data_IF_000868823631
#
_entry.id   IF_000868823631
#
_cell.length_a   1.000
_cell.length_b   1.000
_cell.length_c   1.000
_cell.angle_alpha   90.00
_cell.angle_beta   90.00
_cell.angle_gamma   90.00
#
_symmetry.space_group_name_H-M   'P 1'
#
loop_
_entity.id
_entity.type
_entity.pdbx_description
1 polymer ?
#
# COMPACT_ATOMS: atom_id res chain seq x y z
N UNK A 1 9.46 53.76 -4.97
CA UNK A 1 9.91 52.75 -4.57
C UNK A 1 10.19 52.09 -2.85
N UNK A 2 9.36 51.38 -2.80
CA UNK A 2 8.78 50.75 -1.12
C UNK A 2 7.36 51.25 -0.59
N UNK A 3 6.65 50.41 -0.84
CA UNK A 3 5.35 50.60 0.44
C UNK A 3 5.49 49.79 1.26
N UNK A 4 5.56 49.98 2.40
CA UNK A 4 5.20 49.37 3.74
C UNK A 4 3.56 49.09 3.76
N UNK A 5 3.19 47.96 3.89
CA UNK A 5 1.82 47.77 4.78
C UNK A 5 1.83 46.87 6.28
N UNK A 6 1.65 47.54 7.50
CA UNK A 6 1.73 47.28 8.39
C UNK A 6 0.58 46.79 9.11
N UNK A 7 0.62 45.99 9.93
CA UNK A 7 -0.48 46.10 10.96
C UNK A 7 -1.30 44.60 10.87
N UNK A 8 -2.19 43.69 11.80
CA UNK A 8 -2.08 43.92 13.35
C UNK A 8 -2.14 42.53 14.07
N UNK A 9 -1.49 41.63 14.92
CA UNK A 9 -1.99 42.09 16.35
C UNK A 9 -2.80 40.74 16.92
N UNK A 10 -2.15 39.82 18.22
CA UNK A 10 -2.47 39.14 18.73
C UNK A 10 -3.66 39.03 19.86
N UNK A 11 -4.49 38.37 19.84
CA UNK A 11 -4.78 38.08 21.52
C UNK A 11 -4.84 36.72 21.91
N UNK A 12 -4.78 36.15 22.79
CA UNK A 12 -3.69 35.28 23.45
C UNK A 12 -5.17 34.66 24.24
N UNK A 13 -4.43 33.35 24.47
CA UNK A 13 -4.33 32.36 25.76
C UNK A 13 -6.02 31.74 26.15
N UNK A 14 -6.02 30.43 26.04
CA UNK A 14 -6.58 29.37 27.35
C UNK A 14 -5.63 28.04 26.86
N UNK A 15 -5.57 27.44 28.09
CA UNK A 15 -4.74 25.81 27.94
C UNK A 15 -6.23 25.49 28.86
N UNK A 16 -6.69 24.38 27.89
CA UNK A 16 -7.41 23.51 28.83
C UNK A 16 -6.95 21.79 27.98
N UNK A 17 -6.59 21.37 28.96
CA UNK A 17 -6.91 19.54 28.94
C UNK A 17 -8.17 19.35 29.59
N UNK A 18 -8.56 18.25 28.54
CA UNK A 18 -9.53 17.25 29.32
C UNK A 18 -8.87 15.72 28.79
N UNK A 19 -9.01 14.79 30.21
CA UNK A 19 -8.91 13.14 29.84
C UNK A 19 -10.51 12.70 29.74
N UNK A 20 -10.58 11.75 29.14
CA UNK A 20 -11.81 10.91 29.07
C UNK A 20 -13.36 11.15 29.45
N UNK A 21 -14.46 10.56 28.95
CA UNK A 21 -14.62 9.45 28.55
C UNK A 21 -15.76 9.50 27.69
N UNK A 22 -15.91 8.77 26.80
CA UNK A 22 -17.34 8.48 26.15
C UNK A 22 -18.54 8.94 25.22
N UNK A 23 -19.06 8.78 24.29
CA UNK A 23 -20.56 8.39 23.89
C UNK A 23 -20.90 9.21 22.50
N UNK A 24 -21.08 9.26 21.46
CA UNK A 24 -21.82 9.38 20.51
C UNK A 24 -22.36 10.60 20.68
N UNK A 25 -22.26 10.63 18.84
CA UNK A 25 -23.30 11.13 17.94
C UNK A 25 -22.83 11.89 16.69
N UNK A 26 -22.97 11.74 15.83
CA UNK A 26 -22.73 12.68 14.40
C UNK A 26 -21.64 13.31 14.02
N UNK A 27 -21.24 14.11 12.79
CA UNK A 27 -21.90 13.96 11.66
C UNK A 27 -20.17 13.98 10.41
N UNK A 28 -21.11 14.22 8.61
CA UNK A 28 -20.80 12.62 7.99
C UNK A 28 -19.79 13.33 7.24
N UNK A 29 -18.81 12.76 6.76
CA UNK A 29 -17.93 12.69 5.48
C UNK A 29 -17.26 11.57 4.80
N UNK A 30 -17.20 10.27 5.92
CA UNK A 30 -16.52 8.86 5.66
C UNK A 30 -17.81 8.09 5.47
N UNK A 31 -18.21 8.20 3.92
CA UNK A 31 -19.29 7.45 3.66
C UNK A 31 -19.17 6.82 2.36
N UNK A 32 -18.53 7.12 0.80
CA UNK A 32 -18.40 6.57 0.41
C UNK A 32 -17.48 5.89 -0.27
N UNK A 33 -16.40 5.67 0.66
CA UNK A 33 -15.38 4.83 0.09
C UNK A 33 -14.78 3.82 1.06
N UNK A 34 -15.39 3.37 2.44
CA UNK A 34 -15.53 2.24 2.73
C UNK A 34 -16.52 1.31 2.64
N UNK A 35 -18.04 1.88 1.88
CA UNK A 35 -18.81 1.28 1.64
C UNK A 35 -18.76 -0.18 0.40
N UNK A 36 -17.54 0.22 -0.81
CA UNK A 36 -17.26 -0.56 -1.69
C UNK A 36 -16.34 -1.89 -1.33
N UNK A 37 -15.39 -1.80 -0.32
CA UNK A 37 -14.15 -2.54 0.39
C UNK A 37 -15.80 -3.57 1.46
N UNK A 38 -16.07 -3.03 1.88
CA UNK A 38 -17.37 -4.18 2.90
C UNK A 38 -18.10 -4.96 2.45
N UNK A 39 -18.63 -4.34 0.88
CA UNK A 39 -19.56 -5.30 -0.20
C UNK A 39 -18.85 -6.56 -0.71
N UNK A 40 -17.17 -6.07 -0.94
CA UNK A 40 -16.72 -7.36 -1.75
C UNK A 40 -16.43 -8.18 -0.72
N UNK A 41 -15.50 -8.04 0.59
CA UNK A 41 -15.57 -9.10 1.77
C UNK A 41 -17.39 -9.87 2.05
N UNK A 42 -18.14 -9.16 2.34
CA UNK A 42 -19.64 -9.99 2.58
C UNK A 42 -19.81 -10.83 1.05
N UNK A 43 -19.17 -10.48 0.13
CA UNK A 43 -19.63 -11.45 -1.10
C UNK A 43 -18.88 -12.91 -0.65
N UNK A 44 -17.49 -12.61 -0.42
CA UNK A 44 -16.61 -13.49 -0.67
C UNK A 44 -16.99 -15.07 0.83
N UNK A 45 -17.33 -14.20 1.98
CA UNK A 45 -17.79 -14.71 2.87
C UNK A 45 -19.22 -15.51 2.71
N UNK A 46 -20.56 -15.18 2.19
CA UNK A 46 -21.56 -15.96 1.43
C UNK A 46 -20.91 -17.35 1.36
N UNK A 47 -20.36 -17.06 0.08
CA UNK A 47 -19.66 -17.81 -0.93
C UNK A 47 -19.26 -19.30 0.02
N UNK A 48 -18.19 -19.07 0.50
CA UNK A 48 -17.28 -19.97 1.68
C UNK A 48 -18.54 -20.31 2.35
N UNK A 49 -19.36 -19.70 3.41
CA UNK A 49 -20.33 -20.14 4.52
C UNK A 49 -21.57 -21.45 3.07
N UNK A 50 -22.04 -20.96 1.89
CA UNK A 50 -22.73 -21.83 1.35
C UNK A 50 -22.08 -23.29 1.07
N UNK A 51 -20.51 -23.25 0.25
CA UNK A 51 -19.75 -24.07 0.53
C UNK A 51 -19.80 -25.28 1.86
N UNK A 52 -19.70 -24.77 2.89
CA UNK A 52 -19.52 -25.84 3.87
C UNK A 52 -20.81 -26.30 4.59
N UNK A 53 -22.12 -25.76 4.30
CA UNK A 53 -23.67 -26.16 4.71
C UNK A 53 -23.13 -26.98 3.75
N UNK A 54 -23.36 -27.17 1.95
CA UNK A 54 -23.38 -28.43 1.43
C UNK A 54 -22.37 -29.52 2.16
N UNK A 55 -21.27 -29.47 2.63
CA UNK A 55 -20.32 -30.76 2.97
C UNK A 55 -20.98 -30.84 4.57
N UNK A 56 -21.67 -30.24 4.96
CA UNK A 56 -22.01 -30.47 6.26
C UNK A 56 -23.23 -31.72 5.98
N UNK A 57 -23.65 -31.42 5.15
CA UNK A 57 -25.12 -32.33 4.55
C UNK A 57 -24.96 -33.21 4.49
N UNK A 58 -23.85 -33.54 3.09
CA UNK A 58 -23.49 -34.55 2.60
C UNK A 58 -22.71 -35.40 3.81
N UNK A 59 -21.94 -34.90 4.98
CA UNK A 59 -21.43 -35.77 5.74
C UNK A 59 -22.66 -36.50 6.97
N UNK A 60 -23.66 -35.84 7.26
CA UNK A 60 -24.34 -36.25 7.75
C UNK A 60 -25.89 -37.53 7.15
N UNK A 61 -25.46 -37.39 6.15
CA UNK A 61 -26.66 -38.49 4.87
C UNK A 61 -25.12 -39.75 5.30
N UNK A 62 -23.84 -39.66 5.30
CA UNK A 62 -23.53 -40.83 4.98
C UNK A 62 -22.90 -41.50 6.30
N UNK A 63 -23.61 -40.76 7.43
CA UNK A 63 -24.13 -41.17 8.76
C UNK A 63 -25.18 -42.23 9.10
N UNK A 64 -26.28 -41.84 8.23
CA UNK A 64 -27.32 -42.53 8.64
C UNK A 64 -27.44 -43.89 7.69
N UNK A 65 -26.40 -44.15 6.72
CA UNK A 65 -26.30 -45.21 6.24
C UNK A 65 -25.73 -46.30 6.63
N UNK A 66 -25.33 -46.22 7.92
CA UNK A 66 -24.23 -46.80 8.24
C UNK A 66 -25.41 -47.28 9.64
N UNK A 67 -26.39 -47.25 10.07
CA UNK A 67 -27.05 -47.33 11.12
C UNK A 67 -28.20 -48.58 10.65
N UNK A 68 -28.33 -49.18 9.66
CA UNK A 68 -29.51 -49.98 9.46
C UNK A 68 -28.72 -51.23 9.05
N UNK A 69 -28.30 -51.93 9.99
CA UNK A 69 -28.15 -53.17 9.92
C UNK A 69 -29.52 -54.07 10.53
N UNK A 70 -30.70 -54.50 9.64
CA UNK A 70 -31.37 -55.53 10.32
C UNK A 70 -30.90 -57.03 9.50
N UNK A 71 -31.43 -57.71 10.09
CA UNK A 71 -31.20 -59.63 10.14
C UNK A 71 -32.24 -59.94 9.08
N UNK A 72 -31.69 -61.06 8.20
CA UNK A 72 -32.63 -61.44 7.17
C UNK A 72 -34.09 -61.69 7.42
N UNK A 73 -34.45 -61.55 5.73
CA UNK A 73 -35.76 -61.91 5.33
C UNK A 73 -36.86 -61.08 5.39
N UNK A 74 -36.60 -59.91 4.47
CA UNK A 74 -37.73 -59.48 3.37
C UNK A 74 -37.05 -58.57 2.78
N UNK A 75 -36.19 -58.95 1.35
CA UNK A 75 -35.29 -57.82 0.92
C UNK A 75 -35.98 -58.35 -0.63
N UNK A 76 -36.86 -57.56 -1.67
CA UNK A 76 -37.15 -57.02 -2.59
C UNK A 76 -37.40 -55.95 -3.40
N UNK A 77 -38.15 -54.93 -2.50
CA UNK A 77 -39.19 -53.62 -2.88
C UNK A 77 -38.31 -52.21 -1.95
N UNK A 78 -37.82 -52.75 -0.79
CA UNK A 78 -37.69 -51.52 -0.31
C UNK A 78 -35.95 -50.68 -0.76
N UNK A 79 -35.63 -51.55 -1.58
CA UNK A 79 -33.80 -50.81 -1.96
C UNK A 79 -33.93 -50.15 -3.13
N UNK A 80 -35.32 -50.59 -4.31
CA UNK A 80 -35.41 -49.07 -5.70
C UNK A 80 -35.94 -48.19 -4.81
N UNK A 81 -37.00 -48.04 -4.20
CA UNK A 81 -37.48 -46.63 -3.57
C UNK A 81 -35.79 -45.90 -3.10
N UNK A 82 -35.29 -46.74 -2.20
CA UNK A 82 -34.22 -45.19 -1.72
C UNK A 82 -33.35 -44.63 -3.05
N UNK A 83 -32.64 -45.64 -3.88
CA UNK A 83 -31.96 -45.15 -4.71
C UNK A 83 -32.10 -43.66 -5.95
N UNK A 84 -34.04 -44.55 -6.04
CA UNK A 84 -34.94 -43.18 -6.90
C UNK A 84 -34.81 -42.26 -5.98
N UNK A 85 -34.40 -41.93 -4.83
CA UNK A 85 -34.58 -40.82 -3.88
C UNK A 85 -33.12 -40.16 -4.29
N UNK A 86 -32.11 -40.98 -3.80
CA UNK A 86 -30.70 -40.84 -3.85
C UNK A 86 -30.43 -39.89 -5.53
N UNK A 87 -31.23 -40.12 -6.58
CA UNK A 87 -30.84 -39.85 -7.90
C UNK A 87 -31.82 -38.50 -8.25
N UNK A 88 -33.03 -38.24 -7.73
CA UNK A 88 -33.44 -37.31 -7.83
C UNK A 88 -32.84 -35.57 -6.79
N UNK A 89 -32.47 -36.81 -5.98
CA UNK A 89 -31.51 -35.33 -5.03
C UNK A 89 -30.18 -34.18 -5.92
N UNK A 90 -29.65 -35.37 -6.50
CA UNK A 90 -28.46 -35.13 -7.08
C UNK A 90 -28.76 -33.92 -8.39
N UNK A 91 -29.85 -34.41 -9.02
CA UNK A 91 -30.23 -33.44 -10.21
C UNK A 91 -30.97 -32.03 -10.04
N UNK A 92 -31.25 -31.53 -8.41
CA UNK A 92 -32.11 -31.07 -7.94
C UNK A 92 -30.90 -29.94 -7.61
N UNK A 93 -29.78 -30.58 -6.93
CA UNK A 93 -29.03 -29.38 -6.62
C UNK A 93 -27.96 -28.79 -7.43
N UNK A 94 -27.98 -29.79 -8.90
CA UNK A 94 -27.07 -29.33 -10.01
C UNK A 94 -27.70 -28.53 -10.75
N UNK A 95 -29.16 -28.11 -11.05
CA UNK A 95 -30.07 -26.91 -11.19
C UNK A 95 -29.79 -25.92 -10.41
N UNK A 96 -29.41 -25.71 -8.79
CA UNK A 96 -28.94 -24.61 -8.66
C UNK A 96 -28.19 -24.16 -8.60
N UNK A 97 -27.14 -24.68 -9.05
CA UNK A 97 -25.68 -24.30 -9.31
C UNK A 97 -25.57 -23.55 -10.52
N UNK A 98 -26.19 -24.28 -11.44
CA UNK A 98 -26.17 -23.48 -12.83
C UNK A 98 -26.85 -21.81 -12.74
N UNK A 99 -28.22 -21.61 -12.04
CA UNK A 99 -28.80 -20.57 -11.92
C UNK A 99 -28.07 -19.30 -11.31
N UNK A 100 -26.79 -20.00 -9.97
CA UNK A 100 -26.10 -19.00 -9.84
C UNK A 100 -25.14 -18.40 -10.09
N UNK A 101 -24.49 -19.38 -11.28
CA UNK A 101 -23.66 -18.93 -12.04
C UNK A 101 -23.66 -18.05 -13.36
N UNK A 102 -24.78 -18.20 -13.75
CA UNK A 102 -25.73 -17.24 -14.77
C UNK A 102 -25.91 -15.94 -14.09
N UNK A 103 -26.43 -15.86 -13.08
CA UNK A 103 -26.28 -14.54 -12.26
C UNK A 103 -25.20 -13.59 -12.39
N UNK A 104 -24.25 -14.25 -11.80
CA UNK A 104 -22.96 -13.98 -11.18
C UNK A 104 -22.05 -13.31 -13.47
N UNK A 105 -22.41 -13.39 -14.32
CA UNK A 105 -22.51 -12.83 -15.38
C UNK A 105 -22.78 -12.25 -15.75
N UNK A 106 -24.13 -11.74 -15.39
CA UNK A 106 -24.76 -10.83 -15.80
C UNK A 106 -24.54 -9.08 -15.06
N UNK A 107 -23.56 -9.82 -13.86
CA UNK A 107 -23.16 -8.61 -13.07
C UNK A 107 -21.79 -8.09 -13.24
N UNK A 108 -21.07 -8.75 -13.67
CA UNK A 108 -20.04 -8.05 -14.70
C UNK A 108 -20.01 -7.68 -15.59
N UNK A 109 -21.24 -7.81 -16.63
CA UNK A 109 -21.39 -6.93 -17.86
C UNK A 109 -21.97 -5.55 -17.53
N UNK A 110 -22.43 -5.23 -16.28
CA UNK A 110 -22.84 -3.79 -16.01
C UNK A 110 -21.74 -2.65 -15.31
N UNK A 111 -20.68 -3.76 -14.48
CA UNK A 111 -19.63 -2.96 -14.00
C UNK A 111 -18.64 -2.28 -15.64
N UNK A 112 -18.26 -3.27 -16.62
CA UNK A 112 -17.49 -2.86 -17.88
C UNK A 112 -18.10 -2.16 -18.42
N UNK A 113 -19.16 -1.74 -18.63
CA UNK A 113 -19.91 -0.91 -19.36
C UNK A 113 -20.13 0.90 -18.99
N UNK A 114 -19.99 0.47 -17.31
CA UNK A 114 -19.86 1.63 -16.78
C UNK A 114 -18.58 2.37 -16.12
N UNK A 115 -17.71 1.62 -16.24
CA UNK A 115 -16.33 1.73 -16.18
C UNK A 115 -15.47 1.93 -18.29
N UNK A 116 -15.76 1.60 -19.27
CA UNK A 116 -15.81 1.92 -20.23
C UNK A 116 -16.74 3.74 -20.54
N UNK A 117 -17.81 3.64 -20.24
CA UNK A 117 -18.49 5.21 -20.31
C UNK A 117 -17.76 6.32 -19.24
N UNK A 118 -17.37 5.88 -18.27
CA UNK A 118 -16.54 6.99 -17.32
C UNK A 118 -15.09 7.26 -18.13
N UNK A 119 -14.50 6.14 -18.57
CA UNK A 119 -13.11 6.73 -19.11
C UNK A 119 -13.56 7.11 -20.23
N UNK A 120 -14.63 6.86 -21.46
CA UNK A 120 -14.67 7.58 -22.56
C UNK A 120 -15.10 9.13 -22.08
N UNK A 121 -15.71 9.50 -21.15
CA UNK A 121 -16.22 10.96 -21.12
C UNK A 121 -15.25 12.01 -20.14
N UNK A 122 -13.89 11.27 -20.05
CA UNK A 122 -12.84 11.56 -19.50
C UNK A 122 -11.95 12.51 -20.56
N UNK A 123 -12.37 11.92 -21.61
CA UNK A 123 -11.69 12.31 -23.03
C UNK A 123 -12.23 13.41 -23.30
N UNK A 124 -13.11 13.69 -23.34
CA UNK A 124 -13.66 15.16 -23.90
C UNK A 124 -13.72 16.27 -22.83
N UNK A 125 -13.24 16.33 -21.64
CA UNK A 125 -12.36 17.59 -21.12
C UNK A 125 -10.83 17.53 -21.85
N UNK A 126 -10.70 17.98 -22.87
CA UNK A 126 -9.67 18.79 -23.73
C UNK A 126 -9.65 20.21 -23.14
N UNK A 127 -9.21 20.24 -21.91
CA UNK A 127 -8.72 21.23 -20.73
C UNK A 127 -7.98 21.84 -21.57
N UNK A 128 -7.32 23.11 -21.82
CA UNK A 128 -6.46 23.49 -22.63
C UNK A 128 -5.35 23.63 -21.44
N UNK A 129 -4.80 23.03 -21.45
CA UNK A 129 -3.40 23.13 -20.20
C UNK A 129 -3.02 21.61 -20.46
N UNK A 130 -1.65 21.99 -20.25
CA UNK A 130 -0.33 21.13 -20.48
C UNK A 130 -0.23 20.08 -19.20
N UNK A 131 -0.06 19.22 -19.46
CA UNK A 131 -0.13 18.26 -18.68
C UNK A 131 0.46 16.37 -19.39
N UNK A 132 0.59 15.40 -18.39
CA UNK A 132 0.84 14.53 -18.35
C UNK A 132 -0.19 13.22 -18.47
N UNK A 133 -0.05 12.51 -19.73
CA UNK A 133 -0.64 11.26 -19.70
C UNK A 133 -0.43 10.50 -18.32
N UNK A 134 -1.46 10.15 -17.62
CA UNK A 134 -1.36 9.18 -16.37
C UNK A 134 -2.04 7.73 -16.95
N UNK A 135 -1.67 7.09 -16.54
CA UNK A 135 -1.85 5.32 -16.46
C UNK A 135 -1.88 4.95 -14.63
N UNK A 136 -2.29 3.97 -14.55
CA UNK A 136 -2.38 3.36 -13.36
C UNK A 136 -0.27 3.43 -12.57
N UNK A 137 0.16 3.31 -13.54
CA UNK A 137 1.77 3.55 -13.12
C UNK A 137 2.27 4.89 -12.85
N UNK A 138 2.03 6.05 -13.67
CA UNK A 138 2.45 7.38 -12.94
C UNK A 138 1.67 7.46 -11.70
N UNK A 139 0.18 7.16 -11.74
CA UNK A 139 -0.33 7.22 -10.08
C UNK A 139 1.04 6.54 -9.02
N UNK A 140 0.74 5.07 -9.24
CA UNK A 140 2.02 4.56 -8.36
C UNK A 140 2.90 5.03 -7.96
N UNK A 141 3.49 6.10 -9.00
CA UNK A 141 4.74 6.95 -9.30
C UNK A 141 4.83 8.31 -8.25
N UNK A 142 3.55 8.69 -8.34
CA UNK A 142 3.36 10.14 -7.78
C UNK A 142 3.03 9.84 -5.95
N UNK A 143 2.71 8.87 -5.73
CA UNK A 143 2.47 8.08 -3.90
C UNK A 143 3.97 8.13 -3.45
N UNK A 144 4.96 7.83 -4.35
CA UNK A 144 6.08 7.99 -3.62
C UNK A 144 6.97 8.92 -3.06
N UNK A 145 7.68 8.66 -1.99
CA UNK A 145 8.97 9.52 -1.58
C UNK A 145 10.10 10.24 -2.63
N UNK A 146 9.86 11.48 -2.57
CA UNK A 146 11.22 12.31 -2.94
C UNK A 146 11.66 13.02 -2.16
N UNK A 147 12.85 13.54 -2.72
CA UNK A 147 13.49 14.43 -1.78
C UNK A 147 14.03 15.37 -2.97
N UNK A 148 14.22 16.78 -2.80
CA UNK A 148 15.62 16.97 -3.44
C UNK A 148 17.08 17.25 -3.16
N UNK A 149 17.57 16.69 -4.68
CA UNK A 149 19.18 16.48 -4.25
C UNK A 149 19.88 17.71 -3.51
N UNK A 150 20.18 18.92 -2.99
CA UNK A 150 19.75 19.07 -2.79
C UNK A 150 20.27 19.23 -1.13
N UNK A 151 18.99 18.60 -0.57
CA UNK A 151 18.51 18.00 0.44
C UNK A 151 19.37 16.80 1.41
N UNK A 152 19.33 15.87 0.16
CA UNK A 152 20.51 14.35 0.16
C UNK A 152 21.70 15.30 0.90
N UNK A 153 22.78 15.72 -0.13
CA UNK A 153 23.57 16.30 0.05
C UNK A 153 23.96 17.06 1.33
N UNK A 154 22.95 17.86 1.88
CA UNK A 154 23.09 18.42 3.10
C UNK A 154 22.98 17.25 4.33
N UNK A 155 22.37 16.44 3.76
CA UNK A 155 22.25 15.13 4.92
C UNK A 155 23.49 14.16 4.90
N UNK A 156 24.17 14.43 3.84
CA UNK A 156 25.56 13.57 3.90
C UNK A 156 26.62 14.14 4.91
N UNK A 157 26.71 15.51 4.37
CA UNK A 157 27.34 16.58 5.28
C UNK A 157 27.11 16.75 6.42
N UNK A 158 26.05 16.53 6.76
CA UNK A 158 25.51 16.80 8.10
C UNK A 158 25.84 15.17 8.87
N UNK A 159 25.59 14.27 8.47
CA UNK A 159 25.94 12.89 9.00
C UNK A 159 27.43 12.59 8.99
N UNK A 160 28.00 13.00 8.62
CA UNK A 160 29.32 12.84 8.59
C UNK A 160 29.92 12.89 9.74
N UNK A 161 29.88 13.95 9.95
CA UNK A 161 30.33 14.80 11.52
C UNK A 161 29.63 13.90 12.87
N UNK A 162 28.95 13.23 12.69
CA UNK A 162 27.59 12.26 13.80
C UNK A 162 28.58 11.17 14.60
N UNK A 163 27.81 11.33 15.89
CA UNK A 163 29.05 10.07 16.71
C UNK A 163 28.07 9.05 16.80
N UNK A 164 27.89 8.08 15.82
CA UNK A 164 27.09 6.63 15.79
C UNK A 164 26.79 6.27 17.10
N UNK A 165 27.62 6.18 17.89
CA UNK A 165 27.34 5.62 19.52
C UNK A 165 26.17 6.28 20.53
N UNK A 166 26.34 7.81 20.32
CA UNK A 166 25.30 8.69 20.97
C UNK A 166 24.23 7.99 20.54
N UNK A 167 22.49 7.83 21.41
CA UNK A 167 21.56 7.60 20.71
C UNK A 167 21.05 8.87 20.52
N UNK A 168 21.64 10.55 20.95
CA UNK A 168 20.66 11.18 20.42
C UNK A 168 20.79 11.57 19.11
N UNK A 169 22.14 11.27 19.05
CA UNK A 169 22.84 12.13 17.24
C UNK A 169 22.59 10.22 15.87
N UNK A 170 21.74 9.24 16.87
CA UNK A 170 21.15 8.04 16.04
C UNK A 170 19.88 8.74 16.09
N UNK A 171 18.69 8.70 17.06
CA UNK A 171 17.76 9.78 16.94
C UNK A 171 17.80 11.17 15.63
N UNK A 172 18.51 11.61 15.85
CA UNK A 172 18.52 13.41 15.26
C UNK A 172 18.81 12.77 13.58
N UNK A 173 19.85 11.63 13.17
CA UNK A 173 20.22 11.08 11.95
C UNK A 173 18.66 10.65 11.64
N UNK A 174 17.64 9.71 12.19
CA UNK A 174 16.80 8.98 11.68
C UNK A 174 15.10 9.97 11.55
N UNK A 175 15.39 11.51 12.65
CA UNK A 175 14.92 12.59 12.18
C UNK A 175 14.68 12.88 10.88
N UNK A 176 16.29 13.26 10.56
CA UNK A 176 16.46 13.83 9.25
C UNK A 176 16.02 13.05 7.89
N UNK A 177 16.04 11.75 8.07
CA UNK A 177 15.80 11.07 7.11
C UNK A 177 14.07 10.76 6.83
N UNK A 178 13.53 10.89 8.02
CA UNK A 178 12.08 11.22 8.03
C UNK A 178 11.71 12.71 7.28
N UNK A 179 12.26 13.75 8.10
CA UNK A 179 11.89 14.61 7.01
C UNK A 179 12.24 15.27 5.86
N UNK A 180 13.17 14.58 5.41
CA UNK A 180 13.53 14.40 3.83
C UNK A 180 12.48 13.93 2.79
N UNK A 181 11.55 12.87 3.57
CA UNK A 181 10.70 12.12 2.77
C UNK A 181 9.56 12.96 2.27
N UNK A 182 9.60 13.84 1.35
CA UNK A 182 8.44 14.76 0.83
C UNK A 182 7.85 13.85 -0.32
N UNK A 183 6.61 14.32 -0.64
CA UNK A 183 5.98 14.15 -2.26
C UNK A 183 6.48 13.91 -3.12
N UNK A 184 5.94 13.41 -4.41
CA UNK A 184 6.47 13.23 -5.40
C UNK A 184 6.10 15.15 -5.84
N UNK A 185 7.16 15.47 -6.77
CA UNK A 185 7.30 16.94 -7.08
C UNK A 185 6.76 17.29 -8.22
N UNK A 186 5.59 16.56 -8.82
CA UNK A 186 4.83 16.37 -10.00
C UNK A 186 3.48 15.82 -10.23
N UNK A 187 2.70 16.23 -10.62
CA UNK A 187 1.52 15.79 -10.78
C UNK A 187 0.75 15.72 -11.76
N UNK A 188 -0.47 15.44 -12.26
CA UNK A 188 -1.05 15.29 -13.66
C UNK A 188 -0.54 16.53 -14.44
N UNK A 189 -0.94 17.87 -13.45
CA UNK A 189 -1.05 18.85 -14.25
C UNK A 189 -0.08 20.10 -13.38
N UNK A 190 1.40 19.27 -13.56
CA UNK A 190 2.48 20.16 -12.77
C UNK A 190 3.79 18.80 -12.97
N UNK A 191 4.59 19.66 -14.34
CA UNK A 191 5.59 18.78 -15.05
C UNK A 191 6.65 18.52 -13.97
N UNK A 192 7.56 17.71 -14.02
CA UNK A 192 8.55 17.22 -13.12
C UNK A 192 9.69 18.38 -13.16
N UNK A 193 10.22 19.05 -11.89
CA UNK A 193 11.01 20.25 -12.19
C UNK A 193 12.64 19.90 -12.89
N UNK A 194 13.14 20.96 -13.21
CA UNK A 194 14.35 21.10 -13.92
C UNK A 194 15.55 20.58 -13.31
N UNK A 195 15.20 20.82 -11.70
CA UNK A 195 16.38 20.77 -10.75
C UNK A 195 16.36 19.10 -10.21
N UNK A 196 17.50 18.62 -9.70
CA UNK A 196 17.41 17.02 -9.69
C UNK A 196 16.84 16.68 -8.12
N UNK A 197 15.83 15.49 -8.10
CA UNK A 197 14.91 14.81 -7.26
C UNK A 197 15.47 13.63 -6.93
N UNK A 198 15.81 13.32 -6.12
CA UNK A 198 15.69 11.69 -5.45
C UNK A 198 14.99 10.94 -4.91
N UNK A 199 14.64 9.72 -5.69
CA UNK A 199 13.78 8.60 -4.88
C UNK A 199 13.94 7.70 -3.72
N UNK A 200 13.38 8.30 -2.92
CA UNK A 200 13.51 7.89 -1.48
C UNK A 200 12.96 6.55 -1.36
N UNK A 201 11.70 6.28 -2.28
CA UNK A 201 10.86 4.69 -2.12
C UNK A 201 11.30 3.55 -2.78
N UNK A 202 12.37 3.75 -4.00
CA UNK A 202 12.65 2.70 -4.47
C UNK A 202 13.72 3.08 -5.36
N UNK A 203 14.26 1.86 -5.92
CA UNK A 203 15.98 2.29 -6.30
C UNK A 203 17.16 1.86 -4.90
N UNK A 204 18.19 2.25 -5.94
CA UNK A 204 19.59 1.95 -4.89
C UNK A 204 19.74 2.41 -3.17
N UNK A 205 19.11 4.21 -3.82
CA UNK A 205 19.53 4.58 -2.52
C UNK A 205 18.07 4.29 -1.77
N UNK A 206 17.07 4.16 -2.09
CA UNK A 206 16.34 3.71 -0.90
C UNK A 206 16.71 2.52 -0.43
N UNK A 207 17.15 1.59 -0.71
CA UNK A 207 17.44 0.37 -0.13
C UNK A 207 18.71 0.87 0.78
N UNK A 208 19.46 2.14 0.45
CA UNK A 208 21.06 2.13 1.12
C UNK A 208 19.97 3.02 2.32
N UNK A 209 19.09 3.85 2.08
CA UNK A 209 18.45 4.55 3.52
C UNK A 209 17.92 3.51 4.28
N UNK A 210 17.29 2.27 3.84
CA UNK A 210 16.97 1.57 4.59
C UNK A 210 17.63 0.18 5.34
N UNK A 211 18.77 0.25 4.71
CA UNK A 211 20.15 -0.55 5.84
C UNK A 211 20.75 0.89 6.58
N UNK A 212 20.44 1.66 6.41
CA UNK A 212 20.76 3.40 7.33
C UNK A 212 20.15 3.08 8.60
N UNK A 213 18.99 3.22 8.39
CA UNK A 213 17.64 3.23 9.16
C UNK A 213 17.71 1.65 9.84
N UNK A 214 17.90 0.67 9.31
CA UNK A 214 18.36 -0.58 10.66
C UNK A 214 19.47 -0.57 11.25
N UNK A 215 20.59 -0.14 10.65
CA UNK A 215 21.59 0.36 11.63
C UNK A 215 22.13 1.13 12.67
N UNK A 216 20.98 1.86 12.63
CA UNK A 216 20.55 3.25 13.40
C UNK A 216 20.01 2.21 15.05
N UNK A 217 18.74 1.72 14.57
CA UNK A 217 17.91 0.72 15.54
C UNK A 217 18.27 -0.38 16.30
N UNK A 218 19.51 0.46 17.05
CA UNK A 218 20.15 -0.32 17.83
C UNK A 218 19.45 -0.73 19.40
N UNK A 219 19.52 -1.67 19.65
CA UNK A 219 18.14 -2.18 20.74
C UNK A 219 18.86 -1.35 21.94
N UNK A 220 18.20 -0.86 22.78
CA UNK A 220 18.36 -0.24 24.25
C UNK A 220 19.31 -1.31 24.78
N UNK A 221 20.48 -1.19 25.47
CA UNK A 221 20.90 -1.55 26.56
C UNK A 221 20.68 -1.33 27.77
N UNK A 222 19.03 -2.05 27.94
CA UNK A 222 18.61 -1.85 29.23
C UNK A 222 18.79 -3.38 30.03
N UNK A 223 20.19 -4.36 29.52
CA UNK A 223 20.42 -5.45 30.70
C UNK A 223 21.70 -5.00 29.92
N UNK A 224 22.90 -4.38 30.67
CA UNK A 224 24.67 -4.40 30.26
C UNK A 224 25.10 -5.34 30.13
N UNK A 225 24.56 -6.64 30.02
CA UNK A 225 25.18 -8.05 29.88
C UNK A 225 24.95 -8.48 28.05
N UNK A 226 24.40 -7.74 27.49
CA UNK A 226 24.39 -8.54 26.03
C UNK A 226 25.00 -7.93 24.62
N UNK A 227 25.57 -6.79 24.55
CA UNK A 227 26.37 -6.10 23.78
C UNK A 227 27.57 -6.25 23.80
N UNK A 228 28.79 -7.24 23.00
CA UNK A 228 29.88 -7.01 23.27
C UNK A 228 30.57 -6.30 22.41
N UNK A 229 31.96 -5.52 22.58
CA UNK A 229 32.66 -4.82 21.51
C UNK A 229 32.27 -5.13 20.02
N UNK A 230 32.10 -6.03 19.68
CA UNK A 230 32.34 -7.02 18.60
C UNK A 230 30.90 -6.87 17.80
N UNK A 231 30.25 -6.54 18.59
CA UNK A 231 28.67 -6.65 18.07
C UNK A 231 28.37 -4.92 17.36
N UNK A 232 29.10 -4.21 18.61
CA UNK A 232 29.20 -2.71 18.15
C UNK A 232 29.83 -2.48 17.23
N UNK A 233 31.29 -3.00 16.82
CA UNK A 233 31.80 -2.41 15.65
C UNK A 233 31.07 -3.25 14.25
N UNK A 234 29.76 -4.15 14.59
CA UNK A 234 29.41 -4.89 13.63
C UNK A 234 28.37 -4.01 13.21
N UNK A 235 27.72 -3.26 14.23
CA UNK A 235 26.88 -2.04 13.72
C UNK A 235 27.28 -0.54 13.42
N UNK A 236 28.35 -0.86 14.11
CA UNK A 236 29.34 0.80 13.04
C UNK A 236 29.70 0.46 11.95
N UNK A 237 30.08 -1.22 11.48
CA UNK A 237 30.29 -1.10 9.92
C UNK A 237 28.89 -1.14 9.11
N UNK A 238 27.75 -1.62 9.52
CA UNK A 238 26.34 -1.61 8.55
C UNK A 238 25.94 -0.04 8.89
N UNK A 239 26.19 0.96 9.28
CA UNK A 239 26.03 2.17 8.84
C UNK A 239 27.08 2.91 8.20
N UNK A 240 28.58 2.34 8.23
CA UNK A 240 29.26 3.62 7.66
C UNK A 240 29.16 2.67 6.28
N UNK A 241 28.76 1.43 5.79
CA UNK A 241 28.58 0.83 4.63
C UNK A 241 27.75 1.50 3.74
N UNK A 242 26.26 1.96 4.78
CA UNK A 242 25.10 2.67 4.64
C UNK A 242 25.56 4.13 4.35
N UNK A 243 26.37 4.66 4.83
CA UNK A 243 26.29 5.96 4.59
C UNK A 243 27.17 5.88 3.67
N UNK A 244 28.36 5.57 3.38
CA UNK A 244 29.26 5.48 2.22
C UNK A 244 28.26 5.19 0.61
N UNK A 245 27.56 4.41 0.99
CA UNK A 245 26.48 3.91 -0.44
C UNK A 245 25.68 5.29 -0.61
N UNK A 246 25.04 5.64 0.33
CA UNK A 246 23.98 7.17 0.28
C UNK A 246 24.88 8.21 -0.50
N UNK A 247 26.35 8.26 -0.08
CA UNK A 247 27.71 9.60 -0.53
C UNK A 247 28.00 9.33 -1.70
N UNK A 248 27.99 8.09 -1.96
CA UNK A 248 28.26 7.62 -3.42
C UNK A 248 27.35 7.81 -4.37
N UNK A 249 26.18 7.95 -4.13
CA UNK A 249 24.99 7.86 -4.73
C UNK A 249 24.78 9.44 -4.95
N UNK A 250 24.86 10.35 -4.07
CA UNK A 250 24.37 11.44 -3.77
C UNK A 250 25.40 12.53 -4.56
N UNK A 251 26.88 12.04 -4.85
CA UNK A 251 27.88 12.46 -5.62
C UNK A 251 28.50 12.34 -7.00
N UNK A 252 27.08 11.58 -7.62
CA UNK A 252 27.57 10.90 -8.99
C UNK A 252 27.69 12.48 -10.12
N UNK A 253 28.37 12.28 -10.94
CA UNK A 253 28.07 13.65 -11.76
C UNK A 253 28.05 13.52 -12.54
N UNK A 254 27.49 11.83 -13.40
CA UNK A 254 27.08 10.88 -14.99
C UNK A 254 25.64 11.51 -14.31
N UNK A 255 24.47 12.39 -15.44
CA UNK A 255 23.02 12.41 -15.31
C UNK A 255 22.66 10.45 -15.74
N UNK A 256 23.02 9.66 -16.60
CA UNK A 256 22.60 8.37 -16.62
C UNK A 256 22.97 7.53 -14.78
N UNK A 257 23.81 7.55 -14.47
CA UNK A 257 24.09 6.97 -13.22
C UNK A 257 22.97 7.62 -12.32
N UNK A 258 23.03 8.39 -12.21
CA UNK A 258 22.14 9.48 -11.31
C UNK A 258 20.77 8.98 -11.22
N UNK A 259 19.97 8.69 -12.58
CA UNK A 259 19.01 8.07 -12.94
C UNK A 259 19.03 6.97 -12.20
N UNK A 260 19.98 6.00 -12.95
CA UNK A 260 20.04 4.62 -12.49
C UNK A 260 20.12 4.58 -10.50
N UNK A 261 20.86 5.49 -9.99
CA UNK A 261 20.85 5.45 -8.49
C UNK A 261 19.03 6.24 -7.81
N UNK A 262 18.24 6.14 -8.94
CA UNK A 262 16.73 7.02 -8.48
C UNK A 262 16.52 8.41 -8.33
N UNK A 263 18.03 9.33 -8.83
CA UNK A 263 18.30 10.64 -9.02
C UNK A 263 17.70 11.33 -10.32
N UNK A 264 16.59 11.78 -10.27
CA UNK A 264 16.29 12.34 -11.48
C UNK A 264 15.86 13.91 -12.02
N UNK A 265 15.84 14.60 -13.05
CA UNK A 265 15.74 15.55 -13.80
C UNK A 265 14.84 15.53 -14.20
N UNK A 266 13.66 16.58 -14.93
CA UNK A 266 13.04 16.54 -15.97
C UNK A 266 12.95 15.41 -16.99
N UNK A 267 14.85 15.68 -17.70
CA UNK A 267 14.91 15.43 -18.87
C UNK A 267 15.25 13.12 -18.47
N UNK A 268 15.89 12.91 -17.79
CA UNK A 268 16.31 12.07 -17.01
C UNK A 268 14.67 11.23 -16.50
N UNK A 269 14.16 12.27 -15.96
CA UNK A 269 12.53 11.22 -15.75
C UNK A 269 11.81 10.55 -16.67
N UNK A 270 12.04 11.75 -17.59
CA UNK A 270 10.78 11.91 -18.91
C UNK A 270 11.22 10.74 -19.63
N UNK A 271 12.70 10.59 -20.17
CA UNK A 271 12.94 9.46 -20.62
C UNK A 271 12.98 8.15 -19.88
N UNK A 272 13.39 7.85 -18.75
CA UNK A 272 13.69 6.39 -18.07
C UNK A 272 11.95 6.25 -18.03
N UNK A 273 10.98 7.10 -17.86
CA UNK A 273 9.19 6.54 -17.75
C UNK A 273 8.77 7.01 -18.58
N UNK A 274 9.25 7.04 -20.08
CA UNK A 274 8.50 7.20 -21.36
C UNK A 274 7.62 8.63 -20.96
N UNK A 275 7.62 8.99 -20.35
CA UNK A 275 6.78 10.45 -19.84
C UNK A 275 6.50 11.23 -20.74
N UNK A 276 5.42 11.91 -21.34
CA UNK A 276 5.40 12.95 -22.41
C UNK A 276 4.84 14.06 -21.99
N UNK A 277 5.09 15.31 -22.02
CA UNK A 277 4.52 16.36 -21.56
C UNK A 277 3.27 17.30 -22.56
N UNK A 278 2.00 17.14 -22.39
CA UNK A 278 1.58 17.33 -23.59
C UNK A 278 1.12 19.33 -23.19
N UNK A 279 1.36 19.93 -24.17
CA UNK A 279 1.40 21.08 -24.48
C UNK A 279 -0.27 21.45 -24.23
#
# INVERSE_FOLDING_TARGET
MVEEVSCLKQRGIVVAMPSQVATSTGNPQHQAQQQHQQQQQSQQHKQQQQQHQQQQHLQQKQQQQQQHQPTQQQQSQAHQQLQAHQQQHLHQQQQQQHHHQQQQQQQQHHHQKQHQQLTSNMSMLSVKGSRYLWTDRELLMHLQNYTPLILLIDFVEKTRTKRFYESSERYEILMLVFIMRKGAPFCENKRFPAEYWVNLSVGPIAEAFDRLQAAIDIPDPQLPIHMSVTDLTSWKQMFDLAMLDIRRFAYYTDPLQLADAGVFNRITFEQRFGMQWQE
#
